data_IF_085524351621
#
_entry.id   IF_085524351621
#
_cell.length_a   1.000
_cell.length_b   1.000
_cell.length_c   1.000
_cell.angle_alpha   90.00
_cell.angle_beta   90.00
_cell.angle_gamma   90.00
#
_symmetry.space_group_name_H-M   'P 1'
#
loop_
_entity.id
_entity.type
_entity.pdbx_description
1 polymer ?
#
# COMPACT_ATOMS: atom_id res chain seq x y z
N UNK A 1 -5.55 -2.77 10.21
CA UNK A 1 -4.36 -1.53 9.95
C UNK A 1 -4.55 -1.14 8.64
N UNK A 2 -3.27 -2.03 8.09
CA UNK A 2 -2.99 -1.59 6.56
C UNK A 2 -3.83 -0.63 5.36
N UNK A 3 -5.32 -1.44 5.49
CA UNK A 3 -6.16 -0.67 4.54
C UNK A 3 -6.66 0.88 5.01
N UNK A 4 -6.26 1.12 6.52
CA UNK A 4 -6.62 2.35 7.20
C UNK A 4 -5.67 3.71 6.83
N UNK A 5 -4.27 2.77 7.00
CA UNK A 5 -2.86 3.56 6.46
C UNK A 5 -2.89 3.92 4.78
N UNK A 6 -3.02 2.83 4.46
CA UNK A 6 -2.93 3.11 2.88
C UNK A 6 -3.97 4.15 2.44
N UNK A 7 -5.15 3.79 2.85
CA UNK A 7 -6.37 5.26 2.55
C UNK A 7 -5.97 6.46 3.13
N UNK A 8 -5.49 6.78 4.40
CA UNK A 8 -4.70 7.87 4.93
C UNK A 8 -3.46 8.42 4.08
N UNK A 9 -2.69 8.47 3.78
CA UNK A 9 -1.70 8.08 3.01
C UNK A 9 -1.78 8.34 1.62
N UNK A 10 -3.11 7.73 0.73
CA UNK A 10 -3.84 8.32 -0.90
C UNK A 10 -4.13 9.99 -0.52
N UNK A 11 -4.63 10.05 0.46
CA UNK A 11 -5.64 11.67 0.72
C UNK A 11 -4.34 12.46 1.02
N UNK A 12 -2.66 12.43 0.44
CA UNK A 12 -2.39 13.83 0.71
C UNK A 12 -2.64 14.24 -0.57
N UNK A 13 -2.61 15.84 -0.28
CA UNK A 13 -2.36 16.41 1.04
C UNK A 13 -3.51 16.90 2.16
N UNK A 14 -4.43 16.18 1.75
CA UNK A 14 -5.53 16.48 2.82
C UNK A 14 -5.63 15.39 4.03
N UNK A 15 -5.12 14.32 4.09
CA UNK A 15 -4.20 13.59 5.44
C UNK A 15 -2.61 13.91 5.22
N UNK A 16 -2.27 14.08 5.99
CA UNK A 16 -0.70 14.51 6.51
C UNK A 16 0.00 13.96 7.51
N UNK A 17 -0.35 12.49 8.13
CA UNK A 17 -0.16 11.64 8.87
C UNK A 17 -0.93 10.66 9.50
N UNK A 18 -0.38 9.89 10.16
CA UNK A 18 -1.07 8.78 10.81
C UNK A 18 -0.04 7.85 11.87
N UNK A 19 -0.68 7.84 12.58
CA UNK A 19 -0.19 7.40 14.25
C UNK A 19 -1.11 6.12 14.55
N UNK A 20 -0.71 5.19 14.57
CA UNK A 20 -1.58 3.72 15.32
C UNK A 20 -1.46 3.49 16.06
N UNK A 21 -2.77 3.39 17.11
CA UNK A 21 -2.55 2.86 18.74
C UNK A 21 -2.66 1.17 18.38
N UNK A 22 -1.48 1.05 18.95
CA UNK A 22 0.11 1.41 19.89
C UNK A 22 0.95 0.93 19.20
N UNK A 23 2.25 1.42 19.81
CA UNK A 23 3.64 0.53 19.68
C UNK A 23 4.13 -0.95 20.06
N UNK A 24 4.29 -0.34 21.82
CA UNK A 24 4.64 -1.16 22.01
C UNK A 24 4.03 -2.11 23.85
N UNK A 25 4.29 -2.66 24.28
CA UNK A 25 3.54 -2.75 25.97
C UNK A 25 4.39 -2.97 27.04
N UNK A 26 3.86 -2.72 27.98
CA UNK A 26 4.96 -1.97 29.23
C UNK A 26 5.05 -3.49 29.98
N UNK A 27 4.18 -4.52 29.51
CA UNK A 27 4.00 -5.68 30.51
C UNK A 27 3.59 -6.89 29.44
N UNK A 28 3.24 -7.84 29.93
CA UNK A 28 2.65 -9.36 28.98
C UNK A 28 1.10 -9.04 28.65
N UNK A 29 0.77 -8.95 27.67
CA UNK A 29 -0.65 -8.90 28.25
C UNK A 29 -1.23 -8.80 26.54
N UNK A 30 -2.76 -9.51 26.13
CA UNK A 30 -2.87 -8.43 25.13
C UNK A 30 -3.34 -7.28 24.97
N UNK A 31 -2.83 -6.63 23.27
CA UNK A 31 -2.72 -5.42 23.48
C UNK A 31 -3.19 -5.04 22.19
N UNK A 32 -3.46 -3.30 21.70
CA UNK A 32 -2.79 -3.47 19.94
C UNK A 32 -1.59 -3.15 19.73
N UNK A 33 -0.27 -3.54 20.44
CA UNK A 33 0.86 -3.03 19.96
C UNK A 33 1.39 -3.73 19.00
N UNK A 34 2.27 -3.01 18.38
CA UNK A 34 3.25 -3.73 16.91
C UNK A 34 4.41 -4.54 17.81
N UNK A 35 4.78 -4.30 18.54
CA UNK A 35 5.91 -4.87 19.10
C UNK A 35 5.48 -5.49 21.04
N UNK A 36 5.35 -6.68 21.22
CA UNK A 36 5.34 -7.47 22.34
C UNK A 36 6.38 -6.40 23.46
N UNK A 37 5.94 -7.05 24.80
CA UNK A 37 6.69 -6.82 26.14
C UNK A 37 8.20 -6.61 25.96
N UNK A 38 8.58 -8.36 25.15
CA UNK A 38 10.37 -8.42 25.03
C UNK A 38 10.76 -7.71 23.73
N UNK A 39 9.59 -7.34 23.02
CA UNK A 39 10.29 -6.47 21.65
C UNK A 39 10.14 -6.78 20.71
N UNK A 40 9.59 -8.58 20.84
CA UNK A 40 9.21 -9.11 18.94
C UNK A 40 8.10 -8.20 17.97
N UNK A 41 8.38 -8.47 17.16
CA UNK A 41 7.85 -8.05 15.81
C UNK A 41 6.29 -9.30 15.94
N UNK A 42 4.91 -8.34 16.25
CA UNK A 42 3.80 -9.09 15.56
C UNK A 42 3.99 -8.65 14.15
N UNK A 43 3.05 -9.48 13.76
CA UNK A 43 2.52 -9.48 12.06
C UNK A 43 2.55 -7.73 11.63
N UNK A 44 1.89 -7.29 12.65
CA UNK A 44 1.65 -5.66 12.59
C UNK A 44 2.87 -4.79 12.10
N UNK A 45 4.07 -5.35 12.84
CA UNK A 45 5.50 -4.61 12.68
C UNK A 45 5.99 -4.80 11.05
N UNK A 46 5.78 -6.16 11.01
CA UNK A 46 6.22 -6.27 9.26
C UNK A 46 5.44 -5.66 8.45
N UNK A 47 4.19 -5.54 8.43
CA UNK A 47 3.03 -4.66 8.24
C UNK A 47 3.63 -3.30 8.07
N UNK A 48 3.57 -2.57 9.14
CA UNK A 48 4.18 -1.28 9.17
C UNK A 48 5.27 -0.81 8.48
N UNK A 49 6.58 -1.86 8.45
CA UNK A 49 7.42 -1.32 7.39
C UNK A 49 7.06 -1.68 6.15
N UNK A 50 6.19 -2.22 5.54
CA UNK A 50 5.45 -2.27 3.90
C UNK A 50 4.62 -1.24 3.76
N UNK A 51 3.14 -0.92 3.97
CA UNK A 51 2.64 0.52 4.41
C UNK A 51 3.66 2.11 4.37
N UNK A 52 4.43 1.95 5.31
CA UNK A 52 5.26 3.38 5.70
C UNK A 52 6.36 2.77 4.71
N UNK A 53 6.52 2.07 3.69
CA UNK A 53 7.63 1.97 2.73
C UNK A 53 7.81 3.73 2.04
N UNK A 54 8.48 4.72 1.72
CA UNK A 54 8.96 6.21 1.38
C UNK A 54 8.06 6.01 -0.20
N UNK A 55 8.16 5.13 -1.07
CA UNK A 55 7.55 4.56 -2.64
C UNK A 55 6.41 3.39 -2.09
N UNK A 56 5.59 4.09 -2.25
CA UNK A 56 4.15 3.06 -2.54
C UNK A 56 3.41 2.95 -3.86
N UNK A 57 2.41 1.96 -3.89
CA UNK A 57 1.44 2.15 -4.56
C UNK A 57 0.23 1.37 -3.86
N UNK A 58 -0.89 2.26 -3.34
CA UNK A 58 -1.87 1.67 -2.21
C UNK A 58 -3.20 1.05 -3.60
N UNK A 59 -4.20 0.22 -3.51
CA UNK A 59 -5.13 0.22 -3.97
C UNK A 59 -6.28 0.36 -2.86
N UNK A 60 -7.35 1.08 -2.81
CA UNK A 60 -8.42 1.74 -2.32
C UNK A 60 -9.83 0.83 -2.92
N UNK A 61 -10.37 0.52 -2.13
CA UNK A 61 -11.76 -0.27 -2.67
C UNK A 61 -12.88 0.92 -2.71
N UNK A 62 -13.55 1.57 -3.99
CA UNK A 62 -14.82 2.36 -3.58
C UNK A 62 -16.09 1.62 -4.45
N UNK A 63 -16.75 2.43 -4.90
CA UNK A 63 -17.64 2.24 -5.37
C UNK A 63 -18.23 1.93 -6.95
N UNK A 64 -16.89 2.08 -7.55
CA UNK A 64 -16.50 1.62 -9.00
C UNK A 64 -15.56 0.36 -9.19
N UNK A 65 -14.80 0.03 -8.00
CA UNK A 65 -13.82 -1.26 -7.67
C UNK A 65 -12.56 -0.42 -6.98
N UNK A 66 -11.75 -0.56 -7.44
CA UNK A 66 -10.47 -0.47 -6.71
C UNK A 66 -9.41 1.14 -7.48
N UNK A 67 -9.26 1.87 -6.86
CA UNK A 67 -8.58 3.31 -7.20
C UNK A 67 -6.90 3.24 -6.50
N UNK A 68 -6.21 2.95 -7.70
CA UNK A 68 -5.11 2.85 -7.10
C UNK A 68 -3.89 4.22 -7.51
N UNK A 69 -3.62 4.56 -6.08
CA UNK A 69 -2.81 5.46 -6.32
C UNK A 69 -1.18 5.36 -5.57
N UNK A 70 -0.57 6.05 -6.46
CA UNK A 70 1.42 6.32 -6.19
C UNK A 70 1.38 7.27 -5.26
N UNK A 71 2.00 7.14 -4.13
CA UNK A 71 2.75 7.78 -3.19
C UNK A 71 4.11 7.40 -2.86
N UNK A 72 4.90 8.67 -3.03
CA UNK A 72 6.35 9.26 -3.12
C UNK A 72 6.45 10.32 -1.67
N UNK A 73 6.75 9.88 -0.73
CA UNK A 73 7.67 10.42 0.67
C UNK A 73 9.11 10.67 0.55
N UNK A 74 9.52 10.46 -0.73
CA UNK A 74 11.36 10.75 -0.92
C UNK A 74 11.29 12.74 -1.64
N UNK A 75 12.34 12.63 -1.24
CA UNK A 75 12.69 14.33 -1.84
C UNK A 75 12.78 14.73 -2.95
N UNK A 76 12.84 13.54 -3.86
CA UNK A 76 12.77 13.85 -5.27
C UNK A 76 11.80 12.65 -5.92
N UNK A 77 11.62 13.70 -7.52
CA UNK A 77 10.48 12.88 -7.96
C UNK A 77 10.87 10.85 -8.02
N UNK A 78 10.01 10.48 -8.55
CA UNK A 78 10.22 8.92 -8.81
C UNK A 78 8.96 8.15 -9.98
N UNK A 79 9.89 8.00 -11.28
CA UNK A 79 9.22 7.30 -12.07
C UNK A 79 8.91 5.97 -11.48
N UNK A 80 7.43 5.19 -11.81
CA UNK A 80 6.84 4.22 -10.85
C UNK A 80 6.24 3.51 -12.56
N UNK A 81 6.36 2.05 -12.39
CA UNK A 81 5.43 1.00 -13.61
C UNK A 81 4.77 0.44 -12.81
N UNK A 82 3.98 0.41 -13.20
CA UNK A 82 2.73 -0.30 -12.10
C UNK A 82 2.60 -1.54 -12.84
N UNK A 83 2.09 -2.80 -12.90
CA UNK A 83 0.91 -4.00 -13.98
C UNK A 83 0.44 -4.45 -13.12
N UNK A 84 -1.05 -4.50 -12.97
CA UNK A 84 -2.39 -4.96 -12.46
C UNK A 84 -2.92 -6.32 -13.06
N UNK A 85 -3.13 -7.13 -12.29
CA UNK A 85 -4.17 -8.18 -12.87
C UNK A 85 -5.00 -8.61 -11.96
N UNK A 86 -6.38 -9.23 -12.73
CA UNK A 86 -7.02 -9.82 -11.81
C UNK A 86 -6.70 -11.29 -11.70
N UNK A 87 -6.21 -11.83 -10.53
CA UNK A 87 -6.18 -13.35 -10.07
C UNK A 87 -7.34 -14.17 -9.69
N UNK A 88 -7.68 -15.36 -9.85
CA UNK A 88 -8.28 -16.75 -9.46
C UNK A 88 -7.35 -17.95 -8.60
N UNK A 89 -8.24 -17.88 -7.54
CA UNK A 89 -7.58 -19.46 -6.83
C UNK A 89 -7.17 -20.20 -7.80
N UNK A 90 -7.48 -20.81 -8.68
CA UNK A 90 -7.03 -21.82 -9.76
C UNK A 90 -5.71 -21.20 -10.01
N UNK A 91 -4.98 -20.02 -10.15
CA UNK A 91 -3.81 -19.56 -10.51
C UNK A 91 -3.75 -18.48 -12.16
N UNK A 92 -5.46 -18.60 -12.52
CA UNK A 92 -4.97 -18.24 -13.91
C UNK A 92 -5.75 -16.65 -13.53
N UNK A 93 -4.54 -15.86 -14.21
CA UNK A 93 -4.98 -14.09 -14.22
C UNK A 93 -5.09 -13.33 -15.79
N UNK A 94 -5.90 -12.67 -15.45
CA UNK A 94 -6.75 -11.58 -16.46
C UNK A 94 -5.99 -10.27 -16.43
N UNK A 95 -4.98 -9.87 -17.32
CA UNK A 95 -4.56 -8.73 -17.24
C UNK A 95 -5.42 -7.31 -17.37
N UNK A 96 -5.43 -6.04 -16.12
CA UNK A 96 -6.61 -5.33 -16.04
C UNK A 96 -5.92 -3.94 -16.64
N UNK A 97 -4.70 -3.34 -16.42
CA UNK A 97 -3.58 -2.45 -16.95
C UNK A 97 -2.78 -2.30 -16.37
N UNK A 98 -1.81 -1.29 -17.31
CA UNK A 98 -0.55 -1.20 -16.94
C UNK A 98 -0.23 0.39 -17.22
N UNK A 99 0.70 0.97 -16.15
CA UNK A 99 0.21 2.83 -15.92
C UNK A 99 2.27 2.88 -15.74
N UNK A 100 2.81 3.71 -16.34
CA UNK A 100 4.10 4.35 -15.99
C UNK A 100 3.73 5.63 -15.82
N UNK A 101 4.36 6.04 -14.79
CA UNK A 101 3.98 7.78 -14.46
C UNK A 101 5.13 8.18 -13.61
N UNK A 102 5.32 9.28 -13.78
CA UNK A 102 6.53 10.00 -12.63
C UNK A 102 5.36 10.73 -11.57
N UNK A 103 5.93 10.11 -10.40
CA UNK A 103 5.41 10.56 -9.28
C UNK A 103 6.23 11.87 -8.98
N UNK A 104 5.58 13.52 -8.49
CA UNK A 104 6.26 14.39 -7.69
C UNK A 104 6.92 13.77 -6.60
N UNK A 105 7.63 14.48 -5.53
CA UNK A 105 8.23 14.62 -4.27
C UNK A 105 7.07 14.58 -3.66
N UNK A 106 6.99 14.24 -2.76
CA UNK A 106 5.86 14.51 -1.33
C UNK A 106 4.74 14.59 -1.85
N UNK A 107 4.41 13.22 -2.62
CA UNK A 107 2.82 13.50 -3.25
C UNK A 107 2.04 11.99 -3.24
N UNK A 108 0.63 12.10 -2.79
CA UNK A 108 -0.29 11.00 -3.56
C UNK A 108 -0.82 11.45 -4.90
N UNK A 109 -0.90 10.57 -6.25
CA UNK A 109 -1.66 10.39 -7.25
C UNK A 109 -2.26 9.28 -7.41
N UNK A 110 -3.37 9.59 -8.12
CA UNK A 110 -4.26 8.19 -9.13
C UNK A 110 -4.02 8.21 -9.87
N UNK A 111 -3.66 6.83 -10.28
CA UNK A 111 -2.45 6.16 -11.12
C UNK A 111 -3.08 5.35 -12.70
N UNK A 112 -4.61 4.69 -11.73
CA UNK A 112 -4.82 3.17 -12.17
C UNK A 112 -6.27 3.55 -11.81
N UNK A 113 -7.36 2.71 -12.14
CA UNK A 113 -8.38 1.94 -11.64
C UNK A 113 -8.75 0.97 -12.35
N UNK A 114 -9.01 -0.59 -11.37
CA UNK A 114 -9.47 -1.92 -11.72
C UNK A 114 -10.72 -2.60 -11.08
N UNK A 115 -11.38 -2.72 -12.16
CA UNK A 115 -12.44 -3.67 -11.86
C UNK A 115 -12.60 -5.04 -11.49
N UNK A 116 -13.20 -6.04 -10.77
CA UNK A 116 -12.99 -7.27 -10.44
C UNK A 116 -14.24 -8.27 -10.90
N UNK A 117 -14.25 -8.94 -11.35
CA UNK A 117 -15.64 -10.17 -11.85
C UNK A 117 -15.46 -11.19 -10.67
N UNK A 118 -16.83 -11.74 -10.35
CA UNK A 118 -16.84 -12.87 -9.47
C UNK A 118 -15.82 -13.63 -9.21
N UNK A 119 -15.31 -13.81 -8.19
CA UNK A 119 -14.08 -15.00 -7.83
C UNK A 119 -12.73 -14.47 -7.91
N UNK A 120 -12.22 -13.51 -8.92
CA UNK A 120 -11.15 -12.64 -9.20
C UNK A 120 -10.60 -11.87 -7.11
N UNK A 121 -9.30 -11.91 -7.80
CA UNK A 121 -8.93 -11.14 -6.48
C UNK A 121 -7.83 -9.90 -7.29
N UNK A 122 -7.92 -8.70 -6.69
CA UNK A 122 -6.99 -8.11 -7.21
C UNK A 122 -5.44 -8.22 -7.12
N UNK A 123 -4.45 -8.25 -7.81
CA UNK A 123 -3.26 -8.47 -7.56
C UNK A 123 -2.14 -7.83 -8.74
N UNK A 124 -1.46 -6.81 -7.73
CA UNK A 124 -0.77 -5.42 -8.45
C UNK A 124 1.46 -5.84 -8.02
N UNK A 125 1.67 -5.45 -8.92
CA UNK A 125 3.60 -5.24 -8.80
C UNK A 125 3.88 -3.99 -9.62
N UNK A 126 5.07 -3.32 -8.22
CA UNK A 126 4.92 -2.24 -9.06
C UNK A 126 7.00 -2.02 -9.19
N UNK A 127 7.79 -1.26 -9.61
CA UNK A 127 8.61 -1.31 -9.73
C UNK A 127 8.85 0.65 -9.97
N UNK A 128 9.88 1.24 -9.22
CA UNK A 128 10.47 2.46 -9.19
C UNK A 128 11.90 2.78 -9.65
N UNK A 129 11.90 4.08 -10.28
CA UNK A 129 13.48 4.67 -10.76
C UNK A 129 14.29 4.63 -9.79
N UNK A 130 14.04 4.27 -8.46
CA UNK A 130 14.77 4.66 -6.87
C UNK A 130 15.36 3.40 -7.31
N UNK A 131 14.89 2.35 -7.31
CA UNK A 131 15.03 0.61 -7.15
C UNK A 131 13.98 0.13 -5.87
N UNK A 132 13.04 1.01 -5.70
CA UNK A 132 12.01 0.66 -4.75
C UNK A 132 11.31 -0.55 -5.62
N UNK A 133 10.46 -1.34 -5.38
CA UNK A 133 9.73 -2.44 -5.49
C UNK A 133 8.60 -2.92 -4.54
N UNK A 134 7.33 -3.20 -5.18
CA UNK A 134 6.45 -3.58 -4.26
C UNK A 134 5.35 -4.31 -5.09
N UNK A 135 4.49 -4.50 -4.28
CA UNK A 135 3.20 -5.32 -4.69
C UNK A 135 2.16 -5.97 -3.70
N UNK A 136 1.06 -6.46 -4.29
CA UNK A 136 0.50 -7.53 -3.38
C UNK A 136 0.21 -8.65 -4.43
#
# INVERSE_FOLDING_TARGET
MKTAVDTWRSLKPHCMGTLYWQLNDVWPVASWSSLDYGGGWKLLHYMAKRFFAPVTVVAIPDAEGFALTAVNDTAAPVTLTLHVVAAKLDGTTRPLTEATVTVPTDTAIPIARATLADGEFLAFRWTASDGSAGGD
#
